data_IF_597304685665
#
_entry.id   IF_597304685665
#
_cell.length_a   1.000
_cell.length_b   1.000
_cell.length_c   1.000
_cell.angle_alpha   90.00
_cell.angle_beta   90.00
_cell.angle_gamma   90.00
#
_symmetry.space_group_name_H-M   'P 1'
#
loop_
_entity.id
_entity.type
_entity.pdbx_description
1 polymer ?
#
# COMPACT_ATOMS: atom_id res chain seq x y z
N UNK A 1 -26.81 26.68 57.64
CA UNK A 1 -26.67 26.75 56.46
C UNK A 1 -25.34 26.74 55.94
N UNK A 2 -25.81 25.40 55.75
CA UNK A 2 -23.95 24.24 54.99
C UNK A 2 -23.54 25.20 53.49
N UNK A 3 -22.50 25.23 53.63
CA UNK A 3 -22.15 25.37 52.20
C UNK A 3 -22.74 24.35 51.23
N UNK A 4 -22.90 24.44 49.97
CA UNK A 4 -23.15 22.75 49.12
C UNK A 4 -21.50 22.55 48.77
N UNK A 5 -21.69 21.39 48.61
CA UNK A 5 -20.52 20.86 48.44
C UNK A 5 -20.39 20.57 47.03
N UNK A 6 -18.77 19.95 46.34
CA UNK A 6 -18.19 19.70 45.43
C UNK A 6 -18.91 19.75 44.21
N UNK A 7 -18.74 20.03 43.14
CA UNK A 7 -18.82 20.33 41.73
C UNK A 7 -18.19 18.81 41.55
N UNK A 8 -18.63 18.68 39.71
CA UNK A 8 -18.46 17.70 39.76
C UNK A 8 -17.10 17.67 39.34
N UNK A 9 -16.05 16.50 39.74
CA UNK A 9 -14.73 16.28 39.40
C UNK A 9 -14.68 16.17 37.93
N UNK A 10 -13.64 17.30 37.62
CA UNK A 10 -13.18 16.94 35.94
C UNK A 10 -12.77 15.53 36.24
N UNK A 11 -12.80 14.52 34.77
CA UNK A 11 -12.75 13.08 34.78
C UNK A 11 -11.60 13.03 34.68
N UNK A 12 -10.05 12.58 35.08
CA UNK A 12 -9.11 12.22 34.95
C UNK A 12 -9.52 11.45 33.49
N UNK A 13 -9.02 12.23 32.50
CA UNK A 13 -8.85 11.58 30.82
C UNK A 13 -7.23 10.61 31.03
N UNK A 14 -7.11 9.81 32.25
CA UNK A 14 -5.89 9.20 31.85
C UNK A 14 -5.96 7.83 31.44
N UNK A 15 -6.24 7.74 30.17
CA UNK A 15 -5.90 7.38 28.90
C UNK A 15 -5.47 7.49 27.69
N UNK A 16 -4.08 7.30 28.13
CA UNK A 16 -3.32 7.57 26.16
C UNK A 16 -3.72 6.60 25.81
N UNK A 17 -3.82 6.72 24.35
CA UNK A 17 -4.60 5.68 23.59
C UNK A 17 -3.37 5.04 23.21
N UNK A 18 -3.11 3.40 22.70
CA UNK A 18 -2.10 3.04 22.27
C UNK A 18 -2.15 3.57 20.63
N UNK A 19 -0.82 3.32 19.84
CA UNK A 19 -0.87 4.12 18.62
C UNK A 19 -1.52 2.84 17.54
N UNK A 20 -1.26 1.50 18.51
CA UNK A 20 -2.16 0.39 17.27
C UNK A 20 -3.74 -0.16 17.60
N UNK A 21 -4.09 0.75 18.42
CA UNK A 21 -5.69 0.34 19.30
C UNK A 21 -6.80 0.76 17.99
N UNK A 22 -6.88 2.01 17.46
CA UNK A 22 -7.70 2.16 16.29
C UNK A 22 -7.60 1.77 15.18
N UNK A 23 -6.38 0.80 14.91
CA UNK A 23 -5.68 0.25 13.60
C UNK A 23 -6.59 -0.47 13.20
N UNK A 24 -7.44 -1.82 13.79
CA UNK A 24 -8.01 -3.21 13.59
C UNK A 24 -9.67 -2.45 12.89
N UNK A 25 -9.85 -0.90 13.33
CA UNK A 25 -11.09 -0.59 13.03
C UNK A 25 -10.96 0.08 11.84
N UNK A 26 -9.70 0.90 11.87
CA UNK A 26 -9.35 1.20 10.45
C UNK A 26 -9.16 0.46 9.48
N UNK A 27 -8.38 -0.22 9.27
CA UNK A 27 -8.57 -1.78 8.61
C UNK A 27 -9.61 -2.46 7.90
N UNK A 28 -10.33 -2.70 8.68
CA UNK A 28 -11.95 -2.70 8.59
C UNK A 28 -12.42 -2.09 7.71
N UNK A 29 -12.92 -0.22 8.30
CA UNK A 29 -13.25 0.77 7.47
C UNK A 29 -12.83 1.02 6.14
N UNK A 30 -11.60 0.02 5.80
CA UNK A 30 -10.98 0.42 4.43
C UNK A 30 -11.29 -1.08 3.46
N UNK A 31 -11.68 -2.43 4.15
CA UNK A 31 -11.62 -3.39 3.54
C UNK A 31 -12.22 -3.10 2.41
N UNK A 32 -12.23 -4.15 1.08
CA UNK A 32 -13.11 -4.42 0.38
C UNK A 32 -14.29 -5.44 0.46
N UNK A 33 -13.93 -6.73 1.48
CA UNK A 33 -14.42 -7.33 2.02
C UNK A 33 -13.94 -7.92 3.04
N UNK A 34 -14.76 -8.84 4.18
CA UNK A 34 -14.27 -9.12 5.56
C UNK A 34 -14.56 -10.34 5.57
N UNK A 35 -14.13 -11.64 5.46
CA UNK A 35 -14.14 -12.96 5.62
C UNK A 35 -15.06 -13.02 6.96
N UNK A 36 -15.97 -13.78 7.15
CA UNK A 36 -16.31 -14.72 8.14
C UNK A 36 -15.54 -15.38 8.48
N UNK A 37 -15.10 -15.31 9.83
CA UNK A 37 -14.43 -16.12 10.77
C UNK A 37 -14.54 -17.79 10.85
N UNK A 38 -13.50 -18.33 10.22
CA UNK A 38 -14.08 -20.00 9.73
C UNK A 38 -14.51 -20.29 10.96
N UNK A 39 -14.90 -21.45 11.41
CA UNK A 39 -15.14 -22.01 12.90
C UNK A 39 -13.75 -23.08 13.62
N UNK A 40 -12.86 -22.63 12.96
CA UNK A 40 -11.10 -22.86 12.92
C UNK A 40 -10.49 -21.64 14.25
N UNK A 41 -11.50 -20.67 13.90
CA UNK A 41 -10.81 -19.11 14.58
C UNK A 41 -9.59 -18.55 14.09
N UNK A 42 -10.09 -18.78 12.69
CA UNK A 42 -8.48 -17.56 12.02
C UNK A 42 -9.11 -16.63 11.83
N UNK A 43 -8.36 -15.29 11.68
CA UNK A 43 -8.67 -14.09 11.97
C UNK A 43 -9.13 -13.68 10.47
N UNK A 44 -10.32 -12.94 10.50
CA UNK A 44 -10.80 -12.37 9.48
C UNK A 44 -10.49 -12.13 8.23
N UNK A 45 -10.05 -12.56 7.04
CA UNK A 45 -8.86 -12.18 6.06
C UNK A 45 -9.75 -10.84 5.51
N UNK A 46 -8.90 -9.50 5.46
CA UNK A 46 -9.58 -8.52 5.05
C UNK A 46 -9.28 -8.91 3.17
N UNK A 47 -9.76 -8.07 2.39
CA UNK A 47 -9.01 -8.09 0.99
C UNK A 47 -9.21 -6.55 0.56
N UNK A 48 -7.97 -6.49 -0.16
CA UNK A 48 -7.65 -5.48 -1.42
C UNK A 48 -6.76 -4.73 -1.10
N UNK A 49 -5.69 -4.60 -2.03
CA UNK A 49 -4.27 -4.36 -2.42
C UNK A 49 -4.18 -3.05 -1.10
N UNK A 50 -4.52 -2.13 -1.23
CA UNK A 50 -4.96 -1.02 -0.36
C UNK A 50 -4.96 -0.86 1.31
N UNK A 51 -5.49 -2.27 1.86
CA UNK A 51 -5.88 -2.68 3.61
C UNK A 51 -4.60 -3.36 3.30
N UNK A 52 -3.66 -4.68 2.28
CA UNK A 52 -2.28 -5.65 2.66
C UNK A 52 -1.42 -4.43 2.43
N UNK A 53 -1.30 -3.20 1.76
CA UNK A 53 -0.40 -2.33 1.82
C UNK A 53 -0.81 -1.58 3.62
N UNK A 54 -1.82 -1.16 4.06
CA UNK A 54 -2.01 -0.86 5.72
C UNK A 54 -1.33 -1.50 6.59
N UNK A 55 -1.78 -3.03 6.42
CA UNK A 55 -1.16 -3.87 7.55
C UNK A 55 -0.07 -4.19 7.72
N UNK A 56 0.44 -3.68 6.25
CA UNK A 56 2.22 -4.10 6.94
C UNK A 56 2.38 -2.51 7.01
N UNK A 57 2.44 -1.75 6.37
CA UNK A 57 3.10 -0.27 6.66
C UNK A 57 2.98 0.30 7.87
N UNK A 58 1.63 0.24 8.10
CA UNK A 58 1.04 0.86 9.50
C UNK A 58 1.53 0.19 11.16
N UNK A 59 1.72 -0.95 11.11
CA UNK A 59 2.76 -1.76 12.16
C UNK A 59 3.91 -1.37 11.64
N UNK A 60 5.12 -1.83 10.69
CA UNK A 60 6.16 -1.40 10.45
C UNK A 60 6.55 0.40 11.46
N UNK A 61 5.04 1.47 10.93
CA UNK A 61 5.71 2.66 11.70
C UNK A 61 5.73 2.66 12.91
N UNK A 62 4.67 2.12 13.54
CA UNK A 62 3.90 1.84 14.71
C UNK A 62 5.59 1.38 15.37
N UNK A 63 5.66 0.21 15.39
CA UNK A 63 7.05 -0.15 15.96
C UNK A 63 8.84 0.75 15.81
N UNK A 64 8.81 1.24 14.58
CA UNK A 64 9.63 2.26 14.44
C UNK A 64 8.82 3.73 15.18
N UNK A 65 8.26 4.21 15.85
CA UNK A 65 7.80 4.88 16.50
C UNK A 65 8.13 4.48 18.30
N UNK A 66 7.45 3.26 18.59
CA UNK A 66 7.55 2.82 19.57
C UNK A 66 8.95 2.73 20.19
N UNK A 67 10.19 2.36 19.54
CA UNK A 67 11.79 2.03 19.06
C UNK A 67 12.03 3.95 19.60
N UNK A 68 11.19 4.52 19.85
CA UNK A 68 11.53 6.27 20.16
C UNK A 68 10.97 6.61 20.75
N UNK A 69 10.87 5.89 21.62
CA UNK A 69 9.53 6.14 23.13
C UNK A 69 8.02 6.50 22.72
N UNK A 70 7.98 6.80 21.63
CA UNK A 70 6.48 7.11 21.40
C UNK A 70 4.87 6.13 21.01
N UNK A 71 4.85 5.91 21.77
CA UNK A 71 3.27 4.24 22.41
C UNK A 71 2.39 4.68 22.25
N UNK A 72 2.16 6.43 21.90
CA UNK A 72 0.39 6.66 22.22
C UNK A 72 -0.04 8.14 21.02
N UNK A 73 -1.55 7.82 20.56
CA UNK A 73 -1.29 8.52 19.81
C UNK A 73 -1.51 10.27 20.63
N UNK A 74 -1.54 10.52 21.32
CA UNK A 74 -1.59 11.72 22.24
C UNK A 74 0.31 11.88 22.47
N UNK A 75 1.43 11.82 22.64
CA UNK A 75 2.25 11.60 22.89
C UNK A 75 2.92 12.19 21.14
N UNK A 76 1.70 11.90 20.18
CA UNK A 76 1.81 12.34 18.84
C UNK A 76 2.43 13.85 18.48
N UNK A 77 3.41 14.34 17.81
CA UNK A 77 3.71 15.72 17.13
C UNK A 77 4.04 15.76 15.72
N UNK A 78 3.81 16.76 15.18
CA UNK A 78 4.36 17.24 13.72
C UNK A 78 5.89 17.51 14.19
N UNK A 79 6.83 16.86 14.69
CA UNK A 79 8.16 16.76 14.92
C UNK A 79 8.43 14.98 14.37
N UNK A 80 8.04 14.16 15.35
CA UNK A 80 7.71 13.12 15.29
C UNK A 80 7.54 12.74 13.87
N UNK A 81 6.63 12.97 12.94
CA UNK A 81 6.07 12.49 11.89
C UNK A 81 7.26 13.33 10.33
N UNK A 82 7.79 14.34 10.77
CA UNK A 82 8.83 14.78 10.42
C UNK A 82 10.31 14.28 10.28
N UNK A 83 10.61 13.42 11.67
CA UNK A 83 11.73 13.02 11.56
C UNK A 83 11.73 10.98 10.80
N UNK A 84 9.97 10.66 10.88
CA UNK A 84 9.79 9.78 10.20
C UNK A 84 9.77 9.97 8.62
N UNK A 85 9.81 11.10 7.85
CA UNK A 85 9.30 11.24 6.87
C UNK A 85 11.11 11.73 6.58
N UNK A 86 12.14 12.19 7.28
CA UNK A 86 13.19 12.40 6.74
C UNK A 86 14.00 10.90 7.24
N UNK A 87 13.38 9.86 7.76
CA UNK A 87 13.64 8.07 7.71
C UNK A 87 13.78 7.89 6.29
N UNK A 88 12.58 8.24 5.98
CA UNK A 88 12.24 7.54 4.54
C UNK A 88 12.70 8.23 3.40
N UNK A 89 13.65 9.39 3.72
CA UNK A 89 14.57 10.05 2.99
C UNK A 89 15.88 9.38 2.85
N UNK A 90 15.93 9.07 4.08
CA UNK A 90 17.60 8.47 4.16
C UNK A 90 17.42 6.92 3.58
N UNK A 91 16.77 6.25 3.36
CA UNK A 91 16.03 5.13 2.93
C UNK A 91 16.45 5.45 1.03
N UNK A 92 15.71 6.64 1.10
CA UNK A 92 15.55 6.79 -0.85
C UNK A 92 16.86 7.18 -0.80
N UNK A 93 17.82 7.82 0.26
CA UNK A 93 19.58 8.36 -0.45
C UNK A 93 20.11 6.70 -0.50
N UNK A 94 19.84 6.10 0.72
CA UNK A 94 20.88 4.66 0.50
C UNK A 94 20.65 3.49 -0.34
N UNK A 95 19.23 3.84 -1.17
CA UNK A 95 19.11 3.31 -2.25
C UNK A 95 19.93 4.17 -3.85
N UNK A 96 19.95 5.45 -3.69
CA UNK A 96 20.59 6.16 -5.07
C UNK A 96 22.64 6.37 -4.72
N UNK A 97 22.58 6.16 -3.19
CA UNK A 97 24.41 5.95 -3.00
C UNK A 97 24.80 4.61 -3.71
N UNK A 98 24.51 3.32 -3.08
CA UNK A 98 24.89 2.42 -2.68
C UNK A 98 23.81 1.19 -3.76
N UNK A 99 22.90 1.56 -4.46
CA UNK A 99 22.49 0.39 -4.66
C UNK A 99 21.58 -0.39 -3.73
N UNK A 100 21.77 0.03 -2.86
CA UNK A 100 20.98 -0.82 -1.18
C UNK A 100 20.06 -1.27 -1.68
N UNK A 101 19.71 -2.88 -1.35
CA UNK A 101 18.67 -3.47 -1.66
C UNK A 101 17.91 -3.25 -0.51
N UNK A 102 18.03 -2.71 0.41
CA UNK A 102 17.23 -2.45 1.88
C UNK A 102 16.70 -0.88 1.91
N UNK A 103 16.82 -0.23 0.39
CA UNK A 103 16.36 0.97 -0.12
C UNK A 103 15.64 1.27 -0.92
N UNK A 104 14.44 2.32 -1.03
CA UNK A 104 13.37 2.82 -1.12
C UNK A 104 13.33 3.72 -2.17
N UNK A 105 12.33 3.63 -3.49
CA UNK A 105 12.20 4.91 -4.47
C UNK A 105 11.42 5.71 -3.38
N UNK A 106 11.95 6.65 -4.59
CA UNK A 106 10.70 8.25 -3.97
C UNK A 106 9.24 7.85 -3.93
N UNK A 107 8.89 7.19 -4.92
CA UNK A 107 7.68 6.97 -5.07
C UNK A 107 6.99 5.78 -3.81
N UNK A 108 8.04 5.21 -3.73
CA UNK A 108 7.51 4.33 -2.07
C UNK A 108 7.70 4.75 -1.30
N UNK A 109 8.67 6.07 -0.87
CA UNK A 109 8.40 6.61 0.43
C UNK A 109 7.32 7.33 0.58
N UNK A 110 6.53 8.43 -0.67
CA UNK A 110 5.56 8.76 0.02
C UNK A 110 4.40 8.08 -0.09
N UNK A 111 4.38 7.12 -0.99
CA UNK A 111 3.07 5.81 -0.52
C UNK A 111 3.13 5.39 0.58
N UNK A 112 4.61 5.03 1.77
CA UNK A 112 4.49 4.80 2.71
C UNK A 112 3.92 5.85 3.56
N UNK A 113 4.18 7.26 3.49
CA UNK A 113 3.87 8.70 4.43
C UNK A 113 2.30 8.51 4.15
N UNK A 114 1.73 8.60 3.01
CA UNK A 114 0.47 8.44 2.85
C UNK A 114 -0.61 7.43 3.35
N UNK A 115 0.15 6.50 3.66
CA UNK A 115 -0.83 5.13 4.32
C UNK A 115 -0.72 5.77 5.58
N UNK A 116 0.78 5.81 6.58
CA UNK A 116 0.84 6.58 7.95
C UNK A 116 -0.64 7.83 8.02
N UNK A 117 -0.14 8.84 6.99
CA UNK A 117 -0.97 10.37 6.84
C UNK A 117 -2.22 9.46 6.76
N UNK A 118 -2.86 8.80 6.12
CA UNK A 118 -3.97 8.25 6.07
C UNK A 118 -4.74 7.63 7.37
N UNK A 119 -4.05 7.25 8.18
CA UNK A 119 -4.51 6.64 9.45
C UNK A 119 -5.17 7.06 10.20
N UNK A 120 -3.37 8.29 10.29
CA UNK A 120 -3.61 9.43 10.91
C UNK A 120 -4.71 10.02 10.94
N UNK A 121 -5.72 10.50 9.85
CA UNK A 121 -6.56 11.20 9.36
C UNK A 121 -7.66 10.53 9.69
N UNK A 122 -8.07 9.27 9.84
CA UNK A 122 -8.84 8.45 10.30
C UNK A 122 -8.85 8.27 11.96
N UNK A 123 -7.55 8.47 12.45
CA UNK A 123 -7.48 9.24 14.39
C UNK A 123 -8.39 10.75 14.39
N UNK A 124 -7.83 11.30 13.67
CA UNK A 124 -8.94 12.51 14.09
C UNK A 124 -10.02 12.79 13.48
N UNK A 125 -10.50 11.84 12.44
CA UNK A 125 -12.01 12.23 11.89
C UNK A 125 -12.45 11.23 13.14
N UNK A 126 -12.41 9.71 13.98
CA UNK A 126 -12.31 9.66 14.63
C UNK A 126 -12.02 10.25 16.56
N UNK A 127 -11.57 11.64 16.58
CA UNK A 127 -11.34 12.32 17.57
C UNK A 127 -10.81 11.55 18.36
N UNK A 128 -9.88 10.84 18.26
CA UNK A 128 -8.62 10.15 18.88
C UNK A 128 -7.60 11.42 19.06
N UNK A 129 -7.31 12.09 18.21
CA UNK A 129 -6.30 12.91 18.30
C UNK A 129 -7.03 14.35 17.16
N UNK A 130 -6.70 15.60 18.13
CA UNK A 130 -7.29 16.95 17.57
C UNK A 130 -6.89 17.31 16.18
N UNK A 131 -5.86 17.16 15.43
CA UNK A 131 -5.15 17.55 14.08
C UNK A 131 -4.20 16.27 13.85
N UNK A 132 -4.30 16.22 12.64
CA UNK A 132 -3.07 14.88 12.18
C UNK A 132 -1.58 15.47 12.12
N UNK A 133 -1.07 15.11 12.78
CA UNK A 133 0.60 15.68 13.11
C UNK A 133 1.18 15.34 11.36
N UNK A 134 0.70 14.50 10.40
CA UNK A 134 1.48 13.92 9.41
C UNK A 134 1.07 15.28 8.11
N UNK A 135 -0.31 15.93 8.34
CA UNK A 135 -0.76 17.21 7.56
C UNK A 135 0.03 18.47 7.87
N UNK A 136 1.19 18.60 8.32
CA UNK A 136 2.07 19.67 8.49
C UNK A 136 2.82 20.07 7.47
N UNK A 137 3.32 21.26 7.04
CA UNK A 137 4.17 21.78 6.19
C UNK A 137 5.61 20.80 6.35
N UNK A 138 6.03 20.93 8.04
CA UNK A 138 7.13 20.53 8.71
C UNK A 138 7.49 18.93 8.65
N UNK A 139 6.88 18.51 8.33
CA UNK A 139 6.77 16.61 8.52
C UNK A 139 6.91 16.45 6.53
N UNK A 140 6.31 17.44 5.56
CA UNK A 140 6.11 17.48 4.39
C UNK A 140 7.48 17.70 3.93
N UNK A 141 8.60 18.95 4.22
CA UNK A 141 9.17 19.49 4.05
C UNK A 141 10.74 18.36 3.74
N UNK A 142 10.53 17.11 4.53
CA UNK A 142 11.35 16.38 5.01
C UNK A 142 11.30 15.36 4.16
N UNK A 143 10.28 15.11 3.50
CA UNK A 143 10.16 13.88 2.31
C UNK A 143 11.17 14.46 1.57
N UNK A 144 11.42 13.08 0.63
CA UNK A 144 12.25 13.64 -0.77
C UNK A 144 11.70 14.03 -1.93
N UNK A 145 12.39 14.22 -2.91
CA UNK A 145 11.18 15.29 -3.80
C UNK A 145 10.53 14.55 -4.62
N UNK A 146 8.77 14.56 -4.54
CA UNK A 146 7.75 14.01 -4.88
C UNK A 146 8.75 13.55 -6.48
N UNK A 147 8.23 12.56 -6.95
CA UNK A 147 8.28 12.03 -7.83
C UNK A 147 7.42 12.38 -8.80
N UNK A 148 8.28 13.34 -9.94
CA UNK A 148 7.72 13.49 -11.23
C UNK A 148 6.72 12.40 -12.09
N UNK A 149 5.64 11.89 -11.77
CA UNK A 149 4.77 10.77 -12.58
C UNK A 149 4.94 11.77 -14.10
N UNK A 150 5.87 11.62 -14.77
CA UNK A 150 5.54 11.57 -16.23
C UNK A 150 5.07 9.87 -16.60
N UNK A 151 3.75 10.23 -16.65
CA UNK A 151 3.13 8.86 -17.31
C UNK A 151 3.45 8.73 -18.72
N UNK A 152 3.87 10.00 -19.13
CA UNK A 152 4.99 9.34 -20.60
C UNK A 152 5.98 8.71 -20.68
N UNK A 153 6.86 8.63 -19.32
CA UNK A 153 7.98 7.66 -19.35
C UNK A 153 7.37 6.60 -18.50
N UNK A 154 6.22 6.21 -18.73
CA UNK A 154 5.43 5.02 -18.01
C UNK A 154 6.46 3.92 -19.17
N UNK A 155 7.16 2.80 -19.55
CA UNK A 155 7.78 2.37 -20.15
C UNK A 155 6.50 1.43 -21.14
N UNK A 156 6.06 2.08 -21.71
CA UNK A 156 5.68 1.34 -23.00
C UNK A 156 6.49 0.95 -23.67
N UNK A 157 6.25 -0.66 -24.29
CA UNK A 157 7.20 -1.36 -24.98
C UNK A 157 7.80 -0.09 -26.52
N UNK A 158 8.86 -0.26 -26.45
CA UNK A 158 8.85 1.06 -28.17
C UNK A 158 8.60 -0.35 -28.98
N UNK A 159 8.23 0.21 -30.30
CA UNK A 159 7.81 -0.41 -31.46
C UNK A 159 8.88 -1.86 -31.69
N UNK A 160 10.16 -1.17 -31.71
CA UNK A 160 11.20 -3.14 -31.37
C UNK A 160 10.77 -3.59 -30.48
N UNK A 161 10.81 -3.54 -28.99
CA UNK A 161 10.50 -4.29 -28.18
C UNK A 161 9.40 -4.75 -28.80
N UNK A 162 7.95 -4.28 -28.80
CA UNK A 162 6.66 -5.06 -29.32
C UNK A 162 7.03 -6.06 -30.22
N UNK A 163 7.15 -5.49 -31.59
CA UNK A 163 7.74 -6.68 -32.76
C UNK A 163 8.30 -8.02 -32.52
N UNK A 164 9.84 -7.51 -31.33
CA UNK A 164 10.52 -8.50 -30.97
C UNK A 164 9.70 -9.47 -30.17
N UNK A 165 8.67 -9.19 -29.29
CA UNK A 165 8.04 -9.94 -28.25
C UNK A 165 7.02 -10.55 -28.82
N UNK A 166 6.23 -9.91 -30.17
CA UNK A 166 5.35 -10.63 -30.74
C UNK A 166 6.22 -11.85 -31.89
N UNK A 167 6.78 -11.32 -32.30
CA UNK A 167 7.53 -12.28 -33.69
C UNK A 167 8.00 -13.80 -32.69
N UNK A 168 8.28 -13.33 -31.10
CA UNK A 168 8.98 -14.44 -30.56
C UNK A 168 7.59 -15.32 -29.95
N UNK A 169 6.70 -15.19 -29.58
CA UNK A 169 5.10 -15.39 -29.05
C UNK A 169 4.66 -15.90 -30.31
N UNK A 170 4.86 -15.56 -31.77
CA UNK A 170 4.52 -16.06 -32.69
C UNK A 170 4.99 -17.34 -32.95
N UNK A 171 6.17 -17.59 -32.85
CA UNK A 171 7.18 -18.77 -33.68
C UNK A 171 6.76 -19.93 -32.28
N UNK A 172 7.12 -19.34 -30.56
CA UNK A 172 6.82 -20.52 -30.10
C UNK A 172 4.96 -21.42 -30.44
N UNK A 173 4.10 -19.91 -30.82
CA UNK A 173 2.60 -20.91 -30.91
C UNK A 173 2.78 -21.52 -31.93
N UNK A 174 3.43 -21.29 -32.97
CA UNK A 174 3.61 -21.95 -34.82
C UNK A 174 4.18 -23.32 -34.41
N UNK A 175 5.12 -23.37 -33.45
CA UNK A 175 6.21 -24.60 -33.00
C UNK A 175 5.48 -25.64 -32.43
N UNK A 176 4.69 -25.17 -31.62
CA UNK A 176 4.26 -26.05 -30.57
C UNK A 176 2.61 -26.50 -31.49
N UNK A 177 2.02 -25.63 -32.12
CA UNK A 177 0.64 -26.51 -32.67
C UNK A 177 1.46 -27.59 -34.12
N UNK A 178 2.48 -26.89 -34.52
CA UNK A 178 2.80 -27.67 -35.95
C UNK A 178 3.51 -29.14 -34.97
N UNK A 179 4.08 -28.84 -33.64
CA UNK A 179 4.85 -30.71 -33.15
C UNK A 179 3.34 -31.16 -32.54
N UNK A 180 2.69 -30.36 -31.79
CA UNK A 180 1.33 -31.54 -31.20
C UNK A 180 0.06 -30.59 -31.23
N UNK A 181 -0.69 -30.31 -32.11
CA UNK A 181 -1.88 -29.00 -32.78
C UNK A 181 -2.78 -29.88 -30.90
N UNK A 182 -3.21 -30.60 -30.40
CA UNK A 182 -3.81 -31.18 -29.01
C UNK A 182 -2.97 -31.23 -28.16
N UNK A 183 -1.72 -30.63 -27.78
CA UNK A 183 -0.86 -30.96 -26.57
C UNK A 183 -1.51 -29.47 -25.84
N UNK A 184 -1.03 -29.62 -24.25
CA UNK A 184 -1.55 -28.94 -23.53
C UNK A 184 0.01 -27.31 -23.73
N UNK A 185 1.04 -27.58 -24.24
CA UNK A 185 1.79 -26.90 -24.88
C UNK A 185 1.38 -26.01 -25.96
N UNK A 186 0.60 -26.44 -27.05
CA UNK A 186 0.38 -26.02 -28.23
C UNK A 186 -1.40 -24.84 -27.75
N UNK A 187 -2.15 -25.20 -26.56
CA UNK A 187 -3.12 -24.66 -25.97
C UNK A 187 -2.21 -22.94 -25.10
N UNK A 188 -1.14 -23.81 -24.26
CA UNK A 188 -0.37 -22.71 -23.29
C UNK A 188 -0.06 -21.25 -24.72
N UNK A 189 0.85 -21.80 -25.56
CA UNK A 189 1.24 -21.16 -26.46
C UNK A 189 0.55 -20.02 -27.09
N UNK A 190 -0.60 -20.91 -27.84
CA UNK A 190 -1.50 -19.78 -28.54
C UNK A 190 -2.27 -19.02 -27.46
N UNK A 191 -2.67 -19.28 -26.38
CA UNK A 191 -3.38 -18.09 -25.31
C UNK A 191 -2.50 -17.20 -24.69
N UNK A 192 -1.25 -17.25 -24.31
CA UNK A 192 0.01 -16.95 -24.25
C UNK A 192 0.21 -15.63 -25.74
N UNK A 193 0.68 -15.90 -26.70
CA UNK A 193 0.44 -15.45 -28.02
C UNK A 193 -0.97 -14.64 -27.92
N UNK A 194 -2.30 -15.03 -27.69
CA UNK A 194 -3.42 -13.75 -27.84
C UNK A 194 -3.13 -13.21 -26.21
N UNK A 195 -2.60 -13.32 -24.75
CA UNK A 195 -2.50 -12.08 -24.24
C UNK A 195 -1.29 -11.16 -24.86
N UNK A 196 -0.62 -11.36 -25.39
CA UNK A 196 0.50 -10.66 -25.68
C UNK A 196 0.33 -9.89 -26.61
N UNK A 197 -0.78 -10.15 -27.64
CA UNK A 197 -1.69 -9.45 -28.34
C UNK A 197 -2.33 -8.07 -27.75
N UNK A 198 -2.98 -8.59 -27.06
CA UNK A 198 -3.82 -7.95 -26.36
C UNK A 198 -3.02 -6.97 -25.58
N UNK A 199 -2.59 -6.89 -24.86
CA UNK A 199 -1.31 -5.98 -24.41
C UNK A 199 -1.19 -4.84 -24.84
N UNK A 200 -0.35 -5.40 -26.08
CA UNK A 200 0.61 -4.89 -27.29
C UNK A 200 -0.08 -3.79 -28.16
N UNK A 201 -1.56 -4.25 -28.25
CA UNK A 201 -1.52 -3.44 -29.13
C UNK A 201 -3.08 -2.84 -28.30
N UNK A 202 -3.57 -3.29 -27.23
CA UNK A 202 -4.79 -2.04 -26.66
C UNK A 202 -4.12 -1.53 -25.27
N UNK A 203 -3.10 -1.73 -24.96
CA UNK A 203 -3.08 -0.77 -23.87
C UNK A 203 -3.96 -1.24 -22.41
N UNK A 204 -4.05 -2.43 -22.22
CA UNK A 204 -4.97 -2.52 -21.34
C UNK A 204 -4.19 -3.19 -20.32
N UNK A 205 -4.72 -2.73 -18.73
CA UNK A 205 -4.15 -3.42 -18.01
C UNK A 205 -4.26 -4.81 -18.16
N UNK A 206 -3.49 -5.24 -16.97
CA UNK A 206 -2.99 -6.75 -16.96
C UNK A 206 -4.17 -7.46 -15.87
N UNK A 207 -4.75 -6.02 -15.09
CA UNK A 207 -5.76 -6.08 -13.96
C UNK A 207 -7.51 -6.07 -14.46
N UNK A 208 -7.61 -5.79 -16.07
CA UNK A 208 -8.56 -5.70 -16.99
C UNK A 208 -8.87 -7.05 -17.49
N UNK A 209 -7.96 -8.06 -18.11
CA UNK A 209 -8.33 -8.85 -18.87
C UNK A 209 -7.57 -10.37 -18.11
N UNK A 210 -6.92 -10.19 -16.64
CA UNK A 210 -6.66 -11.85 -15.70
C UNK A 210 -7.17 -11.44 -14.96
N UNK A 211 -8.18 -13.07 -14.98
CA UNK A 211 -8.83 -13.10 -13.49
C UNK A 211 -7.64 -13.32 -11.89
N UNK A 212 -8.43 -12.43 -11.11
CA UNK A 212 -7.17 -12.39 -9.88
C UNK A 212 -8.27 -13.38 -8.99
N UNK A 213 -6.82 -14.00 -8.46
CA UNK A 213 -7.49 -14.92 -6.97
C UNK A 213 -7.74 -14.32 -6.07
N UNK A 214 -7.73 -13.49 -6.17
CA UNK A 214 -7.79 -12.36 -4.54
C UNK A 214 -8.95 -11.38 -4.83
N UNK A 215 -9.91 -11.63 -6.10
CA UNK A 215 -11.02 -10.74 -6.09
C UNK A 215 -12.21 -11.33 -7.08
N UNK A 216 -12.82 -11.92 -6.74
CA UNK A 216 -13.95 -12.74 -7.07
C UNK A 216 -14.91 -12.19 -8.07
N UNK A 217 -14.69 -10.95 -8.47
CA UNK A 217 -15.18 -9.98 -9.17
C UNK A 217 -14.56 -9.84 -10.44
N UNK A 218 -13.27 -10.55 -10.31
CA UNK A 218 -12.43 -10.44 -11.58
C UNK A 218 -12.19 -11.90 -12.11
N UNK A 219 -13.17 -12.20 -13.15
CA UNK A 219 -13.00 -13.54 -13.40
C UNK A 219 -12.53 -13.57 -14.77
N UNK A 220 -11.36 -12.55 -15.39
CA UNK A 220 -10.72 -12.87 -16.79
C UNK A 220 -11.57 -12.30 -17.62
#
# INVERSE_FOLDING_TARGET
MAPPADGPQSGEITGETPLDDPLPDFLDAKAKTIGETDSAGEEAQRSGNYVQALERVVPDWIEWMDSRGVTTLEALDSRHLARYAGHLARRVNARRANGDAEGITPATAWNYYSLVSAYLHYCQQWEYIAENPADTDRAKDEMPDRPTTDSGQQQFWSQQQRETIVSYVDERAHDAIDADPRSREALTAARDRALVYVLGFSGVRGAEVLAASRDDRRTG
#
